data_IF_625992913994
#
_entry.id   IF_625992913994
#
_cell.length_a   1.000
_cell.length_b   1.000
_cell.length_c   1.000
_cell.angle_alpha   90.00
_cell.angle_beta   90.00
_cell.angle_gamma   90.00
#
_symmetry.space_group_name_H-M   'P 1'
#
loop_
_entity.id
_entity.type
_entity.pdbx_description
1 polymer ?
#
# COMPACT_ATOMS: atom_id res chain seq x y z
N UNK A 1 47.93 -13.48 -4.77
CA UNK A 1 48.07 -15.09 -4.80
C UNK A 1 48.90 -15.89 -3.65
N UNK A 2 48.28 -16.88 -3.13
CA UNK A 2 47.61 -17.94 -3.13
C UNK A 2 46.91 -18.55 -1.76
N UNK A 3 46.13 -18.79 -1.10
CA UNK A 3 45.14 -20.11 -1.78
C UNK A 3 46.51 -21.30 -0.94
N UNK A 4 45.94 -22.27 0.50
CA UNK A 4 45.74 -22.97 0.37
C UNK A 4 44.96 -23.73 1.77
N UNK A 5 43.82 -24.34 1.91
CA UNK A 5 43.36 -26.14 1.56
C UNK A 5 44.65 -27.05 2.98
N UNK A 6 43.35 -27.62 3.80
CA UNK A 6 43.71 -28.58 4.08
C UNK A 6 42.02 -29.51 3.93
N UNK A 7 42.38 -30.09 3.69
CA UNK A 7 41.30 -31.64 3.05
C UNK A 7 41.94 -32.70 4.17
N UNK A 8 40.87 -33.41 5.09
CA UNK A 8 41.39 -34.12 6.23
C UNK A 8 40.58 -35.66 5.58
N UNK A 9 41.88 -36.38 5.73
CA UNK A 9 41.93 -37.86 5.28
C UNK A 9 41.73 -38.79 6.23
N UNK A 10 40.90 -39.67 6.74
CA UNK A 10 40.56 -40.46 8.07
C UNK A 10 41.60 -41.53 7.79
N UNK A 11 43.03 -42.04 8.34
CA UNK A 11 43.13 -43.47 8.66
C UNK A 11 42.75 -43.64 9.75
N UNK A 12 41.73 -44.92 9.67
CA UNK A 12 41.43 -45.87 10.40
C UNK A 12 42.79 -46.59 11.23
N UNK A 13 42.73 -46.66 12.25
CA UNK A 13 43.68 -47.66 13.36
C UNK A 13 42.91 -47.83 14.67
N UNK A 14 42.37 -49.66 14.73
CA UNK A 14 41.78 -50.13 15.30
C UNK A 14 42.72 -50.05 17.01
N UNK A 15 41.95 -49.83 17.90
CA UNK A 15 42.09 -50.48 19.42
C UNK A 15 41.06 -50.69 19.92
N UNK A 16 40.70 -51.99 20.56
CA UNK A 16 39.25 -52.41 21.16
C UNK A 16 39.64 -51.96 22.47
N UNK A 17 38.92 -51.25 23.76
CA UNK A 17 38.67 -51.43 24.97
C UNK A 17 37.13 -51.62 24.80
N UNK A 18 36.48 -52.14 25.78
CA UNK A 18 35.27 -51.70 26.52
C UNK A 18 34.63 -50.37 25.74
N UNK A 19 33.67 -50.29 25.01
CA UNK A 19 32.91 -48.87 25.11
C UNK A 19 31.99 -48.74 26.27
N UNK A 20 32.25 -48.03 27.18
CA UNK A 20 31.57 -47.89 27.79
C UNK A 20 30.46 -46.01 27.20
N UNK A 21 29.30 -47.80 27.07
CA UNK A 21 28.15 -46.49 26.24
C UNK A 21 27.34 -45.48 27.18
N UNK A 22 27.81 -45.83 28.52
CA UNK A 22 26.72 -44.35 29.61
C UNK A 22 27.63 -43.31 29.47
N UNK A 23 29.16 -43.26 29.24
CA UNK A 23 30.35 -42.04 29.12
C UNK A 23 30.24 -41.60 27.05
N UNK A 24 29.70 -42.55 26.60
CA UNK A 24 29.69 -42.02 24.61
C UNK A 24 28.65 -41.21 25.55
N UNK A 25 27.11 -41.64 25.47
CA UNK A 25 26.35 -40.88 25.53
C UNK A 25 26.47 -39.97 26.82
N UNK A 26 26.86 -39.89 27.77
CA UNK A 26 27.55 -38.33 28.37
C UNK A 26 28.18 -37.75 27.49
N UNK A 27 28.95 -38.00 26.99
CA UNK A 27 30.13 -37.07 25.66
C UNK A 27 29.49 -36.87 24.31
N UNK A 28 28.22 -37.32 23.84
CA UNK A 28 27.41 -36.99 22.53
C UNK A 28 26.57 -35.77 23.16
N UNK A 29 25.74 -35.94 24.62
CA UNK A 29 24.94 -34.92 25.51
C UNK A 29 25.74 -33.56 25.83
N UNK A 30 26.80 -33.61 25.57
CA UNK A 30 28.12 -32.50 27.04
C UNK A 30 28.45 -32.03 25.49
N UNK A 31 28.25 -32.76 23.95
CA UNK A 31 28.84 -31.36 22.97
C UNK A 31 28.29 -30.15 23.04
N UNK A 32 28.61 -29.27 22.98
CA UNK A 32 28.40 -27.90 22.50
C UNK A 32 27.54 -28.12 20.90
N UNK A 33 26.37 -28.05 20.77
CA UNK A 33 25.81 -27.78 19.62
C UNK A 33 27.29 -26.63 18.71
N UNK A 34 27.97 -27.68 17.90
CA UNK A 34 29.27 -26.15 17.06
C UNK A 34 28.47 -25.51 16.05
N UNK A 35 29.34 -24.32 16.99
CA UNK A 35 28.33 -23.04 16.33
C UNK A 35 28.81 -22.89 14.51
N UNK A 36 28.24 -22.96 13.46
CA UNK A 36 28.19 -23.19 12.06
C UNK A 36 30.04 -22.55 11.71
N UNK A 37 30.88 -22.64 11.28
CA UNK A 37 32.42 -22.46 10.58
C UNK A 37 31.51 -20.94 10.08
N UNK A 38 32.79 -19.67 10.09
CA UNK A 38 31.91 -18.96 9.24
C UNK A 38 31.94 -18.71 7.60
N UNK A 39 33.02 -20.18 7.31
CA UNK A 39 32.38 -21.01 6.26
C UNK A 39 31.24 -21.22 5.56
N UNK A 40 30.71 -22.05 6.51
CA UNK A 40 29.15 -22.19 6.45
C UNK A 40 28.00 -21.75 6.84
N UNK A 41 28.20 -20.68 7.60
CA UNK A 41 27.36 -19.15 7.81
C UNK A 41 27.04 -18.50 6.15
N UNK A 42 28.51 -18.40 5.81
CA UNK A 42 28.31 -17.89 4.55
C UNK A 42 28.01 -18.66 3.07
N UNK A 43 28.43 -20.20 3.26
CA UNK A 43 27.47 -20.56 2.39
C UNK A 43 25.73 -20.58 2.49
N UNK A 44 25.43 -20.77 3.79
CA UNK A 44 23.85 -20.62 3.65
C UNK A 44 23.28 -19.21 3.70
N UNK A 45 23.90 -18.60 3.74
CA UNK A 45 23.47 -16.85 3.48
C UNK A 45 23.75 -16.75 1.67
N UNK A 46 24.62 -17.60 1.14
CA UNK A 46 24.96 -17.21 -0.23
C UNK A 46 23.55 -18.06 -0.71
N UNK A 47 23.21 -19.39 -0.33
CA UNK A 47 22.08 -20.23 -1.13
C UNK A 47 20.48 -19.67 -0.52
N UNK A 48 20.36 -18.47 0.30
CA UNK A 48 19.26 -18.11 0.78
C UNK A 48 19.11 -16.41 -0.45
N UNK A 49 20.51 -16.16 -0.82
CA UNK A 49 20.36 -15.12 -1.94
C UNK A 49 19.84 -15.60 -3.17
N UNK A 50 20.13 -17.29 -3.38
CA UNK A 50 19.90 -17.71 -4.76
C UNK A 50 18.56 -18.14 -5.18
N UNK A 51 18.04 -18.60 -3.74
CA UNK A 51 16.62 -18.96 -3.87
C UNK A 51 15.66 -17.39 -4.00
N UNK A 52 15.56 -16.36 -3.35
CA UNK A 52 15.31 -14.89 -3.73
C UNK A 52 15.43 -14.80 -5.57
N UNK A 53 16.52 -15.17 -6.01
CA UNK A 53 16.88 -14.62 -6.97
C UNK A 53 16.61 -15.52 -8.47
N UNK A 54 16.44 -16.80 -7.48
CA UNK A 54 14.97 -18.16 -8.57
C UNK A 54 13.80 -17.83 -8.49
N UNK A 55 13.36 -16.91 -7.04
CA UNK A 55 12.25 -16.31 -7.38
C UNK A 55 11.62 -15.55 -8.30
N UNK A 56 12.54 -14.68 -8.79
CA UNK A 56 12.36 -13.47 -9.09
C UNK A 56 12.52 -13.88 -10.72
N UNK A 57 13.13 -14.75 -11.14
CA UNK A 57 12.93 -15.65 -12.68
C UNK A 57 11.98 -16.06 -12.75
N UNK A 58 11.64 -16.82 -11.57
CA UNK A 58 10.22 -17.75 -11.97
C UNK A 58 9.02 -16.90 -11.50
N UNK A 59 8.98 -15.82 -11.28
CA UNK A 59 7.73 -14.65 -11.35
C UNK A 59 7.70 -14.12 -12.52
N UNK A 60 9.07 -13.76 -13.37
CA UNK A 60 9.13 -13.21 -14.36
C UNK A 60 8.68 -13.98 -15.63
N UNK A 61 8.80 -15.52 -15.49
CA UNK A 61 8.72 -17.01 -16.57
C UNK A 61 7.04 -16.91 -16.15
N UNK A 62 6.64 -16.81 -15.13
CA UNK A 62 5.10 -16.97 -14.74
C UNK A 62 4.37 -16.11 -15.33
N UNK A 63 5.13 -15.08 -15.56
CA UNK A 63 4.14 -13.94 -16.03
C UNK A 63 4.10 -13.73 -17.40
N UNK A 64 5.31 -14.00 -18.62
CA UNK A 64 5.55 -14.32 -19.57
C UNK A 64 4.92 -15.61 -20.34
N UNK A 65 4.88 -16.55 -19.98
CA UNK A 65 4.25 -17.74 -20.11
C UNK A 65 3.07 -18.16 -19.62
N UNK A 66 2.43 -17.33 -18.27
CA UNK A 66 1.27 -17.50 -17.90
C UNK A 66 1.22 -18.60 -17.09
N UNK A 67 2.09 -19.46 -17.19
CA UNK A 67 2.41 -20.89 -16.32
C UNK A 67 3.11 -20.62 -14.69
N UNK A 68 1.85 -19.91 -13.60
CA UNK A 68 2.29 -19.99 -12.51
C UNK A 68 3.16 -20.64 -11.39
N UNK A 69 3.16 -22.57 -12.28
CA UNK A 69 3.86 -23.63 -11.24
C UNK A 69 4.88 -23.51 -11.05
N UNK A 70 5.65 -22.68 -12.00
CA UNK A 70 7.09 -22.38 -11.70
C UNK A 70 8.03 -21.86 -10.62
N UNK A 71 6.97 -20.82 -10.29
CA UNK A 71 7.07 -20.42 -8.71
C UNK A 71 6.61 -21.16 -7.72
N UNK A 72 6.08 -22.28 -7.67
CA UNK A 72 6.35 -23.26 -6.20
C UNK A 72 7.51 -23.59 -5.60
N UNK A 73 8.33 -23.87 -6.75
CA UNK A 73 9.79 -24.08 -5.87
C UNK A 73 10.16 -23.32 -5.02
N UNK A 74 10.09 -22.09 -4.82
CA UNK A 74 10.74 -21.46 -3.93
C UNK A 74 9.61 -20.27 -3.25
N UNK A 75 8.57 -20.71 -3.60
CA UNK A 75 8.10 -20.02 -2.66
C UNK A 75 6.97 -21.04 -1.64
N UNK A 76 6.47 -21.13 -0.37
CA UNK A 76 5.88 -20.95 0.72
C UNK A 76 4.19 -21.42 -0.49
N UNK A 77 3.51 -22.53 -0.07
CA UNK A 77 1.98 -22.33 -0.53
C UNK A 77 0.96 -20.95 -0.57
N UNK A 78 1.13 -20.00 1.09
CA UNK A 78 0.78 -19.09 0.88
C UNK A 78 1.08 -17.87 -0.17
N UNK A 79 2.43 -18.16 0.22
CA UNK A 79 3.48 -16.87 -0.93
C UNK A 79 2.99 -17.45 -2.66
N UNK A 80 3.34 -18.46 -2.59
CA UNK A 80 2.56 -18.74 -4.37
C UNK A 80 1.36 -18.00 -4.47
N UNK A 81 0.31 -18.61 -3.51
CA UNK A 81 -0.95 -17.55 -4.43
C UNK A 81 -1.02 -16.57 -4.44
N UNK A 82 -0.08 -15.73 -3.06
CA UNK A 82 -0.04 -14.39 -3.36
C UNK A 82 0.70 -13.72 -4.62
N UNK A 83 1.77 -14.33 -4.94
CA UNK A 83 2.68 -14.14 -6.29
C UNK A 83 1.82 -14.68 -7.56
N UNK A 84 0.80 -14.95 -7.41
CA UNK A 84 -0.23 -15.42 -8.41
C UNK A 84 -1.09 -14.68 -8.85
N UNK A 85 -1.53 -14.04 -7.90
CA UNK A 85 -2.38 -13.03 -7.69
C UNK A 85 -1.79 -12.06 -8.24
N UNK A 86 -0.56 -11.81 -7.60
CA UNK A 86 0.07 -10.01 -8.36
C UNK A 86 0.21 -10.23 -9.41
N UNK A 87 0.78 -11.53 -10.37
CA UNK A 87 1.08 -11.82 -11.92
C UNK A 87 0.07 -11.17 -12.35
N UNK A 88 -1.38 -11.98 -11.88
CA UNK A 88 -2.68 -12.16 -12.83
C UNK A 88 -3.14 -10.44 -12.19
N UNK A 89 -2.60 -9.29 -11.68
CA UNK A 89 -3.20 -7.96 -11.11
C UNK A 89 -2.18 -7.54 -12.36
N UNK A 90 -0.83 -7.59 -11.95
CA UNK A 90 -0.12 -6.99 -13.27
C UNK A 90 -0.28 -6.85 -14.88
N UNK A 91 -0.69 -8.26 -15.00
CA UNK A 91 -1.52 -8.66 -16.27
C UNK A 91 -2.82 -8.13 -16.94
N UNK A 92 -3.96 -7.56 -15.77
CA UNK A 92 -4.73 -7.10 -15.75
C UNK A 92 -4.61 -5.58 -15.76
N UNK A 93 -3.62 -4.87 -14.84
CA UNK A 93 -2.90 -3.44 -14.98
C UNK A 93 -2.55 -3.18 -16.34
N UNK A 94 -2.35 -3.87 -17.52
CA UNK A 94 -1.76 -3.71 -18.82
C UNK A 94 -0.19 -3.55 -18.93
N UNK A 95 0.74 -4.39 -18.02
CA UNK A 95 1.63 -4.93 -17.80
C UNK A 95 1.80 -5.52 -18.88
N UNK A 96 2.59 -5.50 -19.85
CA UNK A 96 2.84 -7.04 -20.71
C UNK A 96 4.55 -7.73 -20.34
N UNK A 97 5.08 -7.15 -19.87
CA UNK A 97 6.46 -8.01 -18.89
C UNK A 97 6.95 -7.02 -18.12
N UNK A 98 7.99 -7.77 -17.08
CA UNK A 98 8.49 -7.22 -16.42
C UNK A 98 10.37 -7.58 -16.40
N UNK A 99 11.28 -7.38 -16.14
CA UNK A 99 12.73 -7.53 -15.97
C UNK A 99 13.30 -6.94 -14.81
N UNK A 100 13.85 -8.06 -13.95
CA UNK A 100 14.83 -7.38 -12.98
C UNK A 100 16.01 -6.99 -13.53
N UNK A 101 16.24 -5.49 -13.53
CA UNK A 101 17.59 -4.64 -14.04
C UNK A 101 18.83 -4.83 -13.12
N UNK A 102 18.14 -5.22 -11.90
CA UNK A 102 19.50 -5.49 -11.07
C UNK A 102 19.01 -5.57 -9.60
N UNK A 103 19.87 -6.06 -8.46
CA UNK A 103 19.72 -6.74 -7.01
C UNK A 103 20.83 -6.15 -6.24
N UNK A 104 20.51 -5.68 -5.28
CA UNK A 104 21.46 -5.01 -4.38
C UNK A 104 21.18 -5.66 -3.30
N UNK A 105 22.55 -6.09 -2.76
CA UNK A 105 22.36 -7.41 -1.23
C UNK A 105 22.35 -6.04 -0.20
N UNK A 106 21.26 -5.92 0.87
CA UNK A 106 21.81 -5.78 2.27
C UNK A 106 21.83 -6.92 3.24
N UNK A 107 21.51 -6.95 4.57
CA UNK A 107 21.57 -8.28 5.66
C UNK A 107 20.79 -8.99 5.49
N UNK A 108 21.50 -10.21 5.08
CA UNK A 108 21.12 -11.48 5.23
C UNK A 108 21.85 -12.35 6.51
N UNK A 109 20.76 -12.68 7.18
CA UNK A 109 20.79 -13.62 8.19
C UNK A 109 19.72 -14.88 8.18
N UNK A 110 20.85 -15.80 9.21
CA UNK A 110 19.81 -17.29 9.10
C UNK A 110 19.79 -17.78 10.26
N UNK A 111 19.35 -18.38 10.85
CA UNK A 111 18.94 -18.75 12.22
C UNK A 111 18.07 -20.19 12.15
N UNK A 112 19.05 -21.23 11.83
CA UNK A 112 18.67 -22.78 12.01
C UNK A 112 17.64 -22.88 10.67
N UNK A 113 16.34 -22.83 11.00
CA UNK A 113 15.29 -23.26 9.87
C UNK A 113 14.94 -22.08 9.52
N UNK A 114 15.08 -21.34 9.36
CA UNK A 114 14.56 -19.37 9.06
C UNK A 114 15.82 -18.58 8.60
N UNK A 115 15.54 -17.82 7.81
CA UNK A 115 16.53 -16.81 7.13
C UNK A 115 15.83 -15.72 7.34
N UNK A 116 16.71 -14.51 7.20
CA UNK A 116 15.83 -12.90 6.67
C UNK A 116 16.74 -12.59 5.91
N UNK A 117 16.55 -11.83 4.06
CA UNK A 117 17.41 -11.31 3.20
C UNK A 117 16.57 -9.96 3.17
N UNK A 118 17.41 -8.97 3.11
CA UNK A 118 16.95 -7.53 2.88
C UNK A 118 17.81 -7.55 0.97
N UNK A 119 16.70 -7.27 0.23
CA UNK A 119 17.25 -6.85 -1.29
C UNK A 119 16.83 -5.52 -1.79
N UNK A 120 17.48 -4.51 -2.78
CA UNK A 120 16.97 -3.71 -3.10
C UNK A 120 17.11 -3.69 -5.01
N UNK A 121 15.63 -4.72 -4.79
CA UNK A 121 15.77 -4.94 -6.34
C UNK A 121 15.17 -3.62 -7.50
N UNK A 122 15.71 -3.42 -8.69
CA UNK A 122 15.33 -2.60 -9.65
C UNK A 122 14.79 -3.11 -10.82
N UNK A 123 13.19 -3.26 -11.24
CA UNK A 123 12.66 -3.82 -11.91
C UNK A 123 12.26 -2.91 -12.70
N UNK A 124 11.80 -3.06 -14.63
CA UNK A 124 11.58 -2.23 -15.17
C UNK A 124 10.62 -3.23 -15.97
N UNK A 125 9.23 -2.53 -15.90
CA UNK A 125 8.11 -2.90 -16.30
C UNK A 125 7.58 -2.72 -17.57
N UNK A 126 7.38 -3.47 -18.68
CA UNK A 126 6.67 -2.93 -19.75
C UNK A 126 5.20 -3.07 -20.14
N UNK A 127 4.37 -1.44 -20.82
CA UNK A 127 2.52 -2.02 -20.68
C UNK A 127 2.62 -1.81 -22.32
N UNK A 128 1.10 -2.12 -22.18
CA UNK A 128 0.23 -2.60 -23.71
C UNK A 128 0.65 -1.87 -24.45
N UNK A 129 0.66 -0.36 -24.48
CA UNK A 129 0.87 0.83 -24.96
C UNK A 129 2.43 0.82 -25.31
N UNK A 130 3.18 -0.02 -24.76
CA UNK A 130 4.43 -0.06 -25.32
C UNK A 130 5.71 1.14 -24.78
N UNK A 131 5.04 1.68 -23.68
CA UNK A 131 5.79 2.60 -22.25
C UNK A 131 6.87 1.63 -21.19
N UNK A 132 7.37 1.74 -20.93
CA UNK A 132 8.23 1.13 -19.68
C UNK A 132 8.00 2.44 -18.43
N UNK A 133 8.47 1.53 -17.68
CA UNK A 133 8.81 2.42 -16.08
C UNK A 133 9.74 1.82 -15.86
N UNK A 134 10.93 2.04 -15.09
CA UNK A 134 11.40 1.09 -13.87
C UNK A 134 12.02 1.77 -12.67
N UNK A 135 11.90 1.04 -11.59
CA UNK A 135 12.14 1.53 -10.03
C UNK A 135 12.73 0.18 -9.12
N UNK A 136 13.23 1.20 -8.17
CA UNK A 136 14.48 0.02 -7.37
C UNK A 136 13.27 0.00 -5.89
N UNK A 137 13.10 -1.10 -5.57
CA UNK A 137 12.36 -0.87 -4.39
C UNK A 137 13.12 -2.11 -3.06
N UNK A 138 12.86 -1.37 -1.90
CA UNK A 138 13.99 -2.65 -0.89
C UNK A 138 12.46 -3.57 -0.76
N UNK A 139 13.06 -5.03 -0.75
CA UNK A 139 12.17 -6.16 -0.13
C UNK A 139 13.17 -6.58 0.96
N UNK A 140 12.30 -7.06 1.86
CA UNK A 140 12.12 -7.70 3.15
C UNK A 140 11.73 -9.20 3.16
N UNK A 141 12.67 -10.11 2.77
CA UNK A 141 11.88 -11.34 2.54
C UNK A 141 12.45 -12.07 4.30
N UNK A 142 11.25 -12.65 4.01
CA UNK A 142 11.46 -14.09 5.51
C UNK A 142 11.29 -15.41 4.48
N UNK A 143 12.63 -15.81 4.88
CA UNK A 143 12.47 -17.50 4.06
C UNK A 143 12.05 -18.75 5.55
N UNK A 144 11.80 -19.81 5.20
CA UNK A 144 11.97 -21.14 5.88
C UNK A 144 12.45 -22.27 5.30
N UNK A 145 12.95 -23.00 5.92
CA UNK A 145 13.35 -24.38 5.48
C UNK A 145 12.64 -25.36 5.50
N UNK A 146 11.97 -25.56 4.12
CA UNK A 146 11.10 -26.63 3.94
C UNK A 146 11.53 -27.59 3.35
N UNK A 147 11.26 -29.04 3.82
CA UNK A 147 11.83 -30.26 3.77
C UNK A 147 13.48 -30.32 2.82
N UNK A 148 14.27 -29.69 3.57
CA UNK A 148 15.54 -29.17 3.15
C UNK A 148 15.85 -28.31 2.00
N UNK A 149 14.82 -27.63 1.73
CA UNK A 149 15.12 -26.35 0.67
C UNK A 149 14.19 -25.47 1.16
N UNK A 150 15.32 -24.57 1.08
CA UNK A 150 15.17 -23.05 1.18
C UNK A 150 13.78 -22.07 0.32
N UNK A 151 12.23 -21.39 1.31
CA UNK A 151 11.58 -21.33 0.53
C UNK A 151 10.97 -20.06 1.68
N UNK A 152 10.79 -18.88 0.00
CA UNK A 152 9.99 -17.93 0.47
C UNK A 152 8.96 -17.90 1.26
N UNK A 153 8.34 -17.30 2.30
CA UNK A 153 7.77 -17.28 3.25
C UNK A 153 6.80 -16.20 3.15
N UNK A 154 7.41 -14.79 3.14
CA UNK A 154 7.05 -13.36 2.90
C UNK A 154 7.99 -12.59 1.80
N UNK A 155 7.75 -11.86 1.12
CA UNK A 155 8.16 -10.14 1.02
C UNK A 155 7.46 -9.06 1.48
N UNK A 156 8.28 -8.46 2.48
CA UNK A 156 7.81 -6.89 2.71
C UNK A 156 8.26 -5.96 2.21
N UNK A 157 7.59 -4.88 1.38
CA UNK A 157 8.67 -3.57 1.04
C UNK A 157 8.43 -2.28 1.92
N UNK A 158 9.48 -2.25 2.87
CA UNK A 158 9.57 -1.50 4.10
C UNK A 158 10.26 -0.09 3.37
N UNK A 159 10.75 0.31 2.15
CA UNK A 159 11.18 1.21 1.43
C UNK A 159 10.30 2.32 0.78
N UNK A 160 8.77 1.67 0.90
CA UNK A 160 7.72 2.77 0.77
C UNK A 160 7.44 3.18 2.50
N UNK A 161 8.52 4.58 2.59
CA UNK A 161 9.29 4.49 3.85
C UNK A 161 7.72 4.65 4.86
N UNK A 162 8.09 3.53 5.93
CA UNK A 162 7.50 3.90 7.51
C UNK A 162 8.29 4.60 8.66
N UNK A 163 7.52 5.52 8.64
CA UNK A 163 8.21 6.53 10.01
C UNK A 163 7.41 5.99 11.30
N UNK A 164 8.99 5.41 11.64
CA UNK A 164 8.92 4.92 13.32
C UNK A 164 8.28 6.05 14.72
N UNK A 165 7.35 5.87 15.24
CA UNK A 165 6.70 7.32 16.29
C UNK A 165 7.29 7.69 17.08
N UNK A 166 8.08 9.12 16.79
CA UNK A 166 8.75 9.81 17.23
C UNK A 166 7.51 11.03 17.71
N UNK A 167 7.39 11.18 19.08
CA UNK A 167 6.03 12.11 19.26
C UNK A 167 6.46 13.73 18.59
N UNK A 168 5.66 13.83 18.00
CA UNK A 168 5.71 15.06 17.24
C UNK A 168 4.35 15.12 17.88
N UNK A 169 4.92 16.38 18.60
CA UNK A 169 3.76 17.82 19.87
C UNK A 169 3.03 18.01 18.55
N UNK A 170 2.20 18.15 18.46
CA UNK A 170 0.92 18.44 17.37
C UNK A 170 1.20 20.88 17.20
N UNK A 171 1.76 21.22 16.37
CA UNK A 171 0.93 22.43 16.27
C UNK A 171 -0.03 22.04 14.94
N UNK A 172 -0.91 22.95 15.15
CA UNK A 172 -1.52 24.48 15.82
C UNK A 172 -3.39 24.31 15.46
N UNK A 173 -3.95 24.71 16.14
CA UNK A 173 -5.47 25.35 16.53
C UNK A 173 -5.70 25.44 14.83
N UNK A 174 -6.91 24.46 14.40
CA UNK A 174 -7.49 24.89 13.42
C UNK A 174 -8.92 24.73 14.72
N UNK A 175 -9.60 25.92 13.96
CA UNK A 175 -11.14 26.19 15.09
C UNK A 175 -11.51 24.58 14.62
N UNK A 176 -11.88 23.81 15.58
CA UNK A 176 -12.85 22.76 15.21
C UNK A 176 -14.43 22.87 14.78
N UNK A 177 -14.81 23.35 13.99
CA UNK A 177 -16.01 23.98 13.23
C UNK A 177 -16.76 22.17 12.58
N UNK A 178 -16.34 21.26 12.76
CA UNK A 178 -16.38 20.16 12.39
C UNK A 178 -17.65 19.53 13.16
N UNK A 179 -19.22 19.00 12.89
CA UNK A 179 -20.07 18.24 13.50
C UNK A 179 -20.09 16.90 13.86
N UNK A 180 -20.12 16.23 14.60
CA UNK A 180 -20.35 14.41 14.41
C UNK A 180 -21.14 13.78 14.80
N UNK A 181 -22.65 15.07 14.27
CA UNK A 181 -24.25 14.82 14.31
C UNK A 181 -23.97 14.27 12.50
N UNK A 182 -24.66 13.19 12.73
CA UNK A 182 -24.62 12.28 11.42
C UNK A 182 -25.50 12.99 10.15
N UNK A 183 -25.24 13.05 9.22
CA UNK A 183 -25.91 13.57 8.59
C UNK A 183 -27.18 12.84 7.51
N UNK A 184 -27.86 13.83 7.28
CA UNK A 184 -29.13 13.25 6.37
C UNK A 184 -28.77 12.20 4.77
N UNK A 185 -28.42 11.34 4.80
CA UNK A 185 -28.15 10.50 3.70
C UNK A 185 -29.24 10.90 2.69
N UNK A 186 -28.18 11.36 1.32
CA UNK A 186 -28.94 11.67 0.35
C UNK A 186 -28.66 10.46 -1.03
N UNK A 187 -27.32 9.33 -0.45
CA UNK A 187 -27.09 8.49 -1.14
C UNK A 187 -26.11 7.69 -0.58
N UNK A 188 -25.72 6.14 -0.95
CA UNK A 188 -25.09 5.25 -1.08
C UNK A 188 -23.93 5.02 -1.50
N UNK A 189 -23.08 4.47 -1.45
CA UNK A 189 -22.08 3.80 -1.86
C UNK A 189 -21.17 2.55 -1.34
N UNK A 190 -21.02 1.25 -2.28
CA UNK A 190 -19.84 0.73 -1.55
C UNK A 190 -18.20 0.74 -1.27
N UNK A 191 -18.21 2.03 -2.15
CA UNK A 191 -16.30 2.27 -1.54
C UNK A 191 -16.44 3.63 -1.11
N UNK A 192 -17.24 4.72 -1.31
CA UNK A 192 -17.55 6.25 -0.74
C UNK A 192 -18.23 6.57 0.47
N UNK A 193 -17.68 7.31 1.28
CA UNK A 193 -18.30 8.36 2.27
C UNK A 193 -17.94 9.67 2.20
N UNK A 194 -18.94 10.64 2.46
CA UNK A 194 -18.59 12.24 2.02
C UNK A 194 -19.39 13.16 1.46
N UNK A 195 -19.08 14.17 1.10
CA UNK A 195 -19.69 15.20 0.22
C UNK A 195 -19.75 14.97 -1.44
N UNK A 196 -20.41 15.08 -2.10
CA UNK A 196 -20.31 15.52 -3.33
C UNK A 196 -21.02 16.61 -3.90
N UNK A 197 -20.95 16.93 -4.63
CA UNK A 197 -21.84 18.59 -5.50
C UNK A 197 -21.52 17.98 -7.15
N UNK A 198 -22.88 17.58 -7.87
CA UNK A 198 -22.85 17.06 -9.23
C UNK A 198 -23.91 18.42 -9.61
N UNK A 199 -24.35 19.52 -9.45
CA UNK A 199 -25.19 20.44 -10.36
C UNK A 199 -23.85 21.34 -10.47
N UNK A 200 -23.96 21.55 -11.85
CA UNK A 200 -23.01 22.81 -12.35
C UNK A 200 -21.84 22.22 -13.40
N UNK A 201 -20.65 23.10 -13.55
CA UNK A 201 -19.27 22.98 -14.12
C UNK A 201 -18.53 23.36 -13.24
N UNK A 202 -17.43 22.15 -12.47
CA UNK A 202 -16.47 22.26 -11.76
C UNK A 202 -14.58 22.52 -12.13
N UNK A 203 -14.20 23.60 -12.13
CA UNK A 203 -12.62 23.92 -12.19
C UNK A 203 -11.86 23.73 -11.49
N UNK A 204 -12.49 24.15 -10.36
CA UNK A 204 -11.62 23.66 -8.62
C UNK A 204 -12.35 23.14 -7.72
N UNK A 205 -11.31 21.96 -6.76
CA UNK A 205 -11.78 21.50 -5.42
C UNK A 205 -11.03 21.63 -4.71
N UNK A 206 -10.89 21.69 -3.59
CA UNK A 206 -9.75 22.71 -2.34
C UNK A 206 -11.20 21.35 -1.11
N UNK A 207 -9.60 20.87 -0.64
CA UNK A 207 -9.80 20.39 0.66
C UNK A 207 -9.12 20.14 1.79
N UNK A 208 -8.87 20.20 2.82
CA UNK A 208 -8.04 19.80 3.95
C UNK A 208 -8.36 19.28 5.00
N UNK A 209 -7.72 17.99 5.47
CA UNK A 209 -8.16 17.39 6.53
C UNK A 209 -6.40 17.20 7.35
N UNK A 210 -7.00 16.05 8.49
CA UNK A 210 -5.97 15.22 9.43
C UNK A 210 -5.63 14.54 9.01
N UNK A 211 -4.74 13.73 8.34
CA UNK A 211 -4.53 12.08 8.11
C UNK A 211 -4.45 10.97 9.43
N UNK A 212 -5.47 10.65 9.24
CA UNK A 212 -5.94 9.53 10.60
C UNK A 212 -4.94 8.72 10.82
N UNK A 213 -5.19 8.26 12.63
CA UNK A 213 -4.61 7.48 13.33
C UNK A 213 -5.30 5.94 12.38
N UNK A 214 -4.78 5.67 12.18
CA UNK A 214 -5.44 3.82 12.17
C UNK A 214 -4.75 2.88 12.81
N UNK A 215 -5.35 1.63 13.39
CA UNK A 215 -5.00 0.82 14.23
C UNK A 215 -4.41 -0.35 13.44
N UNK A 216 -3.12 -0.99 13.54
CA UNK A 216 -2.42 -1.99 12.95
C UNK A 216 -3.07 -3.43 13.13
N UNK A 217 -4.26 -3.32 13.50
CA UNK A 217 -5.08 -4.47 14.21
C UNK A 217 -6.13 -5.22 13.19
N UNK A 218 -6.28 -3.98 12.27
CA UNK A 218 -7.30 -4.27 11.05
C UNK A 218 -6.26 -4.72 9.73
N UNK A 219 -6.10 -5.40 9.33
CA UNK A 219 -5.69 -5.64 7.91
C UNK A 219 -6.41 -5.21 7.01
N UNK A 220 -6.41 -4.42 6.27
CA UNK A 220 -7.21 -3.17 5.53
C UNK A 220 -6.59 -2.01 5.33
N UNK A 221 -7.55 -1.13 3.90
CA UNK A 221 -6.83 0.06 3.98
C UNK A 221 -8.05 1.55 3.48
N UNK A 222 -7.31 2.64 3.70
CA UNK A 222 -8.45 3.42 3.55
C UNK A 222 -7.58 4.84 3.03
N UNK A 223 -8.60 5.70 2.40
CA UNK A 223 -8.03 6.63 1.47
C UNK A 223 -9.05 8.03 1.94
N UNK A 224 -8.36 9.14 2.02
CA UNK A 224 -8.87 10.37 1.96
C UNK A 224 -8.59 11.08 0.85
N UNK A 225 -9.77 11.97 -0.13
CA UNK A 225 -9.22 12.83 -1.38
C UNK A 225 -10.30 13.79 -1.79
N UNK A 226 -10.01 14.74 -2.08
CA UNK A 226 -10.94 15.55 -3.40
C UNK A 226 -10.44 15.03 -4.57
N UNK A 227 -11.53 15.52 -5.53
CA UNK A 227 -11.47 14.81 -6.64
C UNK A 227 -12.95 15.72 -8.15
N UNK A 228 -12.50 15.75 -9.23
CA UNK A 228 -13.26 16.36 -10.42
C UNK A 228 -13.60 15.53 -10.92
N UNK A 229 -15.26 15.08 -11.29
CA UNK A 229 -15.78 14.25 -11.97
C UNK A 229 -16.02 12.54 -11.36
N UNK A 230 -16.19 12.03 -12.34
CA UNK A 230 -16.25 10.47 -11.40
C UNK A 230 -17.79 9.90 -10.71
N UNK A 231 -19.01 10.96 -10.34
CA UNK A 231 -20.14 10.58 -10.29
C UNK A 231 -20.85 10.30 -11.03
N UNK A 232 -21.04 10.43 -12.37
CA UNK A 232 -21.91 9.90 -13.41
C UNK A 232 -21.31 9.56 -14.89
N UNK A 233 -19.65 9.84 -14.15
CA UNK A 233 -18.49 9.73 -15.57
C UNK A 233 -17.84 8.67 -15.64
N UNK A 234 -16.67 8.73 -17.12
CA UNK A 234 -15.81 7.53 -16.06
C UNK A 234 -14.33 8.15 -16.19
N UNK A 235 -14.54 9.35 -16.34
CA UNK A 235 -13.32 10.56 -15.85
C UNK A 235 -13.40 10.89 -14.59
N UNK A 236 -12.39 10.68 -13.91
CA UNK A 236 -11.94 11.69 -12.38
C UNK A 236 -10.48 11.78 -11.89
N UNK A 237 -10.18 12.96 -12.29
CA UNK A 237 -9.13 13.61 -11.71
C UNK A 237 -9.39 13.60 -9.80
N UNK A 238 -8.12 12.76 -9.33
CA UNK A 238 -8.37 12.98 -8.10
C UNK A 238 -6.95 13.12 -7.28
N UNK A 239 -6.99 13.51 -5.90
CA UNK A 239 -5.56 13.35 -5.10
C UNK A 239 -5.71 13.59 -3.97
N UNK A 240 -5.08 12.37 -2.94
CA UNK A 240 -5.13 12.26 -1.45
C UNK A 240 -3.89 11.83 -0.58
N UNK A 241 -4.39 11.17 0.50
CA UNK A 241 -3.62 10.35 1.42
C UNK A 241 -4.13 9.23 1.49
N UNK A 242 -3.87 8.22 2.06
CA UNK A 242 -4.13 6.69 2.05
C UNK A 242 -3.15 6.42 3.41
N UNK A 243 -4.07 5.37 3.79
CA UNK A 243 -3.40 4.34 5.11
C UNK A 243 -3.62 2.85 4.38
N UNK A 244 -2.36 2.33 4.21
CA UNK A 244 -2.59 0.40 4.32
C UNK A 244 -2.05 0.19 5.32
N UNK A 245 -2.80 -0.82 6.19
CA UNK A 245 -2.55 -1.86 7.05
C UNK A 245 -2.47 -3.14 6.91
N UNK A 246 -1.04 -3.22 7.06
CA UNK A 246 -0.51 -5.28 5.83
C UNK A 246 0.25 -5.46 7.34
N UNK A 247 0.83 -6.77 7.38
CA UNK A 247 1.97 -7.20 8.03
C UNK A 247 1.78 -6.55 9.89
N UNK A 248 0.84 -6.15 10.52
CA UNK A 248 1.07 -5.56 11.68
C UNK A 248 1.58 -4.24 11.61
N UNK A 249 1.77 -3.74 10.74
CA UNK A 249 2.50 -2.03 10.22
C UNK A 249 1.11 -1.23 9.74
N UNK A 250 1.05 -0.03 10.14
CA UNK A 250 0.12 0.75 8.59
C UNK A 250 1.20 2.11 7.95
N UNK A 251 1.25 1.88 6.44
CA UNK A 251 1.53 2.49 6.02
C UNK A 251 0.85 3.44 5.06
N UNK A 252 1.55 5.03 5.35
CA UNK A 252 0.58 6.34 4.75
C UNK A 252 1.48 6.94 3.42
N UNK A 253 0.57 7.70 2.67
CA UNK A 253 1.22 7.71 1.23
C UNK A 253 0.19 9.00 0.87
N UNK A 254 0.81 9.64 0.08
CA UNK A 254 0.17 10.88 -0.56
C UNK A 254 0.46 10.17 -2.08
N UNK A 255 -1.37 10.93 -3.08
CA UNK A 255 -0.89 9.67 -4.73
C UNK A 255 -1.53 11.10 -5.26
N UNK A 256 -1.98 10.67 -6.51
CA UNK A 256 -2.94 11.15 -7.73
C UNK A 256 -3.06 10.22 -8.25
N UNK A 257 -4.72 10.22 -9.34
CA UNK A 257 -5.00 9.37 -9.90
C UNK A 257 -5.83 10.18 -11.41
N UNK A 258 -5.67 10.01 -12.34
CA UNK A 258 -6.44 10.18 -13.24
C UNK A 258 -6.86 9.28 -14.08
N UNK A 259 -8.14 8.91 -14.18
CA UNK A 259 -8.94 8.03 -14.68
C UNK A 259 -8.77 7.64 -16.41
N UNK A 260 -8.87 7.05 -16.89
CA UNK A 260 -8.34 5.47 -16.30
C UNK A 260 -7.40 4.83 -16.06
N UNK A 261 -6.32 6.04 -15.53
CA UNK A 261 -5.05 5.43 -15.52
C UNK A 261 -4.88 4.78 -13.47
N UNK A 262 -4.28 3.77 -13.45
CA UNK A 262 -4.38 3.56 -11.87
C UNK A 262 -3.31 4.55 -10.73
N UNK A 263 -3.90 4.63 -9.70
CA UNK A 263 -3.39 6.11 -8.80
C UNK A 263 -1.91 5.79 -8.83
N UNK A 264 -0.75 6.73 -8.28
CA UNK A 264 0.15 6.69 -8.17
C UNK A 264 0.70 7.22 -6.77
N UNK A 265 1.57 6.96 -6.06
CA UNK A 265 2.47 7.71 -4.90
C UNK A 265 3.12 9.02 -5.55
N UNK A 266 3.37 10.08 -4.73
CA UNK A 266 3.95 11.19 -5.20
C UNK A 266 4.90 11.42 -3.73
N UNK A 267 5.98 12.05 -3.84
CA UNK A 267 7.08 12.71 -3.14
C UNK A 267 6.70 14.10 -2.18
N UNK A 268 5.75 13.38 -1.74
CA UNK A 268 5.06 14.16 -0.27
C UNK A 268 4.55 13.43 0.98
N UNK A 269 5.69 13.50 2.27
CA UNK A 269 5.78 12.50 3.12
C UNK A 269 4.27 13.33 4.21
N UNK A 270 3.62 12.15 4.80
CA UNK A 270 2.69 12.52 5.34
C UNK A 270 2.56 11.04 6.52
N UNK A 271 2.25 11.65 7.65
CA UNK A 271 1.87 11.02 8.78
C UNK A 271 0.59 11.08 9.27
N UNK A 272 0.33 10.09 10.24
CA UNK A 272 -0.48 10.36 11.26
C UNK A 272 -0.89 11.67 12.05
N UNK A 273 -2.09 12.54 11.80
CA UNK A 273 -1.76 13.55 12.84
C UNK A 273 -1.56 15.13 12.24
N UNK A 274 -0.60 14.58 10.87
CA UNK A 274 -0.52 15.65 9.79
C UNK A 274 -1.97 16.58 9.17
N UNK A 275 -1.89 17.56 9.09
CA UNK A 275 -2.97 18.52 8.52
C UNK A 275 -2.28 18.58 6.80
N UNK A 276 -3.07 17.85 6.02
CA UNK A 276 -2.84 17.94 4.50
C UNK A 276 -3.96 18.93 4.16
N UNK A 277 -3.57 19.61 3.28
CA UNK A 277 -4.19 20.31 2.10
C UNK A 277 -4.08 19.75 0.38
N UNK A 278 -5.38 19.65 0.05
CA UNK A 278 -5.41 19.65 -2.12
C UNK A 278 -6.15 20.12 -2.64
N UNK A 279 -5.38 20.77 -3.23
CA UNK A 279 -6.52 21.26 -4.68
C UNK A 279 -5.98 20.82 -5.39
N UNK A 280 -6.93 20.71 -6.66
CA UNK A 280 -7.25 20.45 -8.34
C UNK A 280 -7.69 21.58 -8.66
N UNK A 281 -7.05 22.21 -9.65
CA UNK A 281 -7.84 23.90 -10.63
C UNK A 281 -7.03 23.61 -11.54
N UNK A 282 -8.16 23.81 -12.60
CA UNK A 282 -8.40 23.34 -13.98
C UNK A 282 -7.84 25.27 -14.80
N UNK A 283 -5.95 25.41 -15.34
CA UNK A 283 -5.51 26.68 -15.38
C UNK A 283 -5.89 26.97 -16.57
N UNK A 284 -6.06 26.30 -17.39
CA UNK A 284 -6.62 26.22 -18.91
C UNK A 284 -7.12 25.13 -19.58
N UNK A 285 -8.12 25.29 -20.30
CA UNK A 285 -8.89 23.75 -20.73
C UNK A 285 -8.18 22.43 -21.12
N UNK A 286 -8.70 21.82 -20.15
CA UNK A 286 -7.54 20.51 -19.75
C UNK A 286 -6.35 20.31 -19.50
N UNK A 287 -5.94 21.54 -18.65
CA UNK A 287 -4.35 21.45 -17.73
C UNK A 287 -5.31 22.20 -16.53
N UNK A 288 -4.84 20.54 -15.19
CA UNK A 288 -5.16 20.97 -14.50
C UNK A 288 -3.85 20.87 -13.89
N UNK A 289 -3.53 21.72 -12.47
CA UNK A 289 -2.75 22.04 -11.66
C UNK A 289 -3.09 20.73 -10.27
N UNK A 290 -2.42 19.75 -10.01
CA UNK A 290 -2.45 19.15 -8.43
C UNK A 290 -1.42 19.70 -7.83
N UNK A 291 -1.85 20.49 -6.63
CA UNK A 291 -1.23 20.90 -5.29
C UNK A 291 -1.66 19.90 -3.84
N UNK A 292 -0.58 19.73 -3.32
CA UNK A 292 -1.19 18.58 -2.07
C UNK A 292 0.42 19.93 -1.05
N UNK A 293 0.10 20.29 -0.23
CA UNK A 293 1.19 20.66 1.50
C UNK A 293 0.12 20.34 2.33
N UNK A 294 1.32 19.74 2.95
CA UNK A 294 1.56 19.03 4.54
C UNK A 294 1.84 20.10 5.08
N UNK A 295 0.59 21.44 5.67
CA UNK A 295 0.65 21.90 6.87
C UNK A 295 1.53 21.69 7.94
N UNK A 296 1.72 20.63 8.56
CA UNK A 296 2.24 20.27 9.59
C UNK A 296 3.74 20.65 9.76
N UNK A 297 4.41 20.19 8.10
CA UNK A 297 5.65 19.91 8.17
C UNK A 297 6.52 20.64 7.06
N UNK A 298 5.47 21.73 6.43
CA UNK A 298 5.25 22.73 4.79
C UNK A 298 5.97 22.05 4.33
N UNK A 299 5.86 20.92 3.77
CA UNK A 299 6.05 20.35 2.39
C UNK A 299 5.04 20.23 1.51
N UNK A 300 5.77 20.35 0.34
CA UNK A 300 4.67 20.48 -1.03
C UNK A 300 4.78 19.67 -1.82
N UNK A 301 3.85 19.16 -2.58
CA UNK A 301 3.60 18.79 -3.97
C UNK A 301 3.06 19.37 -5.15
N UNK A 302 3.29 19.67 -6.16
CA UNK A 302 2.69 20.53 -7.40
C UNK A 302 3.03 19.87 -8.74
N UNK A 303 2.21 19.24 -9.29
CA UNK A 303 2.20 18.88 -10.89
C UNK A 303 1.01 19.35 -11.64
N UNK A 304 1.09 20.32 -12.57
CA UNK A 304 0.55 20.12 -13.68
C UNK A 304 0.23 19.26 -14.68
N UNK A 305 -1.20 18.34 -15.13
CA UNK A 305 -0.94 17.49 -15.84
C UNK A 305 -1.82 17.55 -17.09
N UNK A 306 -2.16 17.10 -18.17
CA UNK A 306 -3.13 17.17 -19.18
C UNK A 306 -4.20 15.77 -18.60
N UNK A 307 -5.19 16.74 -18.69
CA UNK A 307 -6.58 15.81 -18.67
C UNK A 307 -8.29 16.48 -19.07
N UNK A 308 -9.07 15.25 -19.76
CA UNK A 308 -10.06 15.32 -19.90
C UNK A 308 -11.38 14.95 -19.57
N UNK A 309 -11.55 16.04 -18.25
CA UNK A 309 -12.54 15.80 -17.22
C UNK A 309 -13.96 16.22 -18.10
N UNK A 310 -14.95 16.06 -17.74
CA UNK A 310 -15.89 16.19 -17.75
C UNK A 310 -16.49 17.53 -16.68
N UNK A 311 -16.31 17.68 -15.57
CA UNK A 311 -16.06 18.61 -15.08
C UNK A 311 -17.47 18.53 -14.43
N UNK A 312 -18.27 17.93 -14.39
CA UNK A 312 -19.30 17.35 -13.78
C UNK A 312 -19.89 17.27 -12.92
N UNK A 313 -18.79 17.10 -11.63
CA UNK A 313 -18.36 17.34 -9.88
C UNK A 313 -17.45 17.38 -9.56
N UNK A 314 -17.66 18.03 -8.17
CA UNK A 314 -16.85 17.93 -6.91
C UNK A 314 -17.01 16.86 -6.24
N UNK A 315 -16.10 16.31 -5.44
CA UNK A 315 -15.81 15.60 -4.18
C UNK A 315 -15.04 15.63 -3.04
N UNK A 316 -15.17 15.08 -1.52
CA UNK A 316 -14.87 15.18 -0.27
C UNK A 316 -15.12 13.79 -0.09
N UNK A 317 -13.88 13.21 -0.12
CA UNK A 317 -14.42 11.28 0.11
C UNK A 317 -13.33 11.26 0.82
N UNK A 318 -13.70 10.00 1.89
CA UNK A 318 -13.31 8.80 2.46
C UNK A 318 -13.45 7.60 1.63
N UNK A 319 -12.46 6.96 1.28
CA UNK A 319 -12.98 5.26 0.51
C UNK A 319 -12.15 4.60 0.73
N UNK A 320 -12.73 3.23 0.38
CA UNK A 320 -12.36 1.77 0.54
C UNK A 320 -11.62 1.96 -0.52
N UNK A 321 -10.45 1.89 -0.82
CA UNK A 321 -9.88 1.73 -2.10
C UNK A 321 -9.99 0.36 -2.89
N UNK A 322 -9.84 0.31 -4.04
CA UNK A 322 -10.01 -1.06 -4.54
C UNK A 322 -8.53 -1.46 -5.28
N UNK A 323 -8.35 -2.64 -5.07
CA UNK A 323 -7.06 -3.30 -5.88
C UNK A 323 -7.70 -4.92 -6.30
N UNK A 324 -6.78 -4.84 -7.69
CA UNK A 324 -7.21 -6.15 -8.31
C UNK A 324 -8.70 -5.56 -8.87
N UNK A 325 -9.76 -6.50 -8.09
CA UNK A 325 -10.50 -7.05 -8.69
C UNK A 325 -11.88 -6.11 -7.35
N UNK A 326 -11.50 -6.22 -6.80
CA UNK A 326 -12.53 -5.74 -5.43
C UNK A 326 -11.95 -4.27 -4.34
N UNK A 327 -12.57 -4.11 -3.51
CA UNK A 327 -12.70 -3.12 -2.78
C UNK A 327 -11.58 -3.59 -1.80
N UNK A 328 -10.69 -3.88 -0.90
CA UNK A 328 -9.72 -3.88 0.32
C UNK A 328 -10.71 -3.48 1.38
N UNK A 329 -10.62 -4.60 2.27
CA UNK A 329 -11.55 -4.31 3.18
C UNK A 329 -11.51 -2.81 3.84
N UNK A 330 -11.96 -1.84 4.39
CA UNK A 330 -12.17 -0.90 5.14
C UNK A 330 -11.80 -0.86 6.40
N UNK A 331 -9.99 -0.61 6.97
CA UNK A 331 -9.73 -0.39 8.16
C UNK A 331 -10.85 0.29 9.30
N UNK A 332 -9.79 0.38 10.25
CA UNK A 332 -10.48 1.44 11.85
C UNK A 332 -9.65 2.73 11.31
N UNK A 333 -9.93 3.51 10.65
CA UNK A 333 -9.75 5.12 10.09
C UNK A 333 -10.12 6.14 11.56
N UNK A 334 -11.21 5.79 11.76
CA UNK A 334 -11.62 6.15 13.62
C UNK A 334 -12.41 7.05 12.66
N UNK A 335 -12.01 8.85 13.01
CA UNK A 335 -12.66 10.13 12.21
C UNK A 335 -11.89 10.57 11.44
N UNK A 336 -11.93 10.80 10.35
CA UNK A 336 -11.57 11.87 9.72
C UNK A 336 -11.99 13.45 9.58
N UNK A 337 -11.69 14.30 9.92
CA UNK A 337 -11.98 15.54 9.61
C UNK A 337 -11.60 16.24 8.53
N UNK A 338 -12.60 16.57 7.73
CA UNK A 338 -12.39 17.67 6.61
C UNK A 338 -12.84 18.91 7.24
N UNK A 339 -12.27 19.58 6.46
CA UNK A 339 -12.40 21.41 6.65
C UNK A 339 -11.87 22.25 5.14
N UNK A 340 -12.44 23.53 5.41
CA UNK A 340 -11.79 24.36 4.13
C UNK A 340 -12.37 23.74 2.89
N UNK A 341 -13.29 22.80 2.82
CA UNK A 341 -13.81 22.29 1.82
C UNK A 341 -14.54 23.39 0.66
N UNK A 342 -13.56 23.76 -0.49
CA UNK A 342 -14.97 24.34 -1.29
C UNK A 342 -14.57 23.85 -2.99
N UNK A 343 -14.89 24.43 -3.65
CA UNK A 343 -14.90 24.38 -4.98
C UNK A 343 -15.50 25.68 -5.66
N UNK A 344 -14.68 25.58 -7.49
CA UNK A 344 -15.26 26.72 -8.53
C UNK A 344 -16.36 25.99 -8.96
N UNK A 345 -17.51 26.50 -8.80
CA UNK A 345 -18.79 26.08 -10.14
C UNK A 345 -19.03 27.42 -10.63
N UNK A 346 -18.86 27.28 -11.99
CA UNK A 346 -18.96 28.21 -12.87
C UNK A 346 -18.42 29.17 -12.77
N UNK A 347 -17.26 29.41 -12.51
CA UNK A 347 -16.33 30.86 -11.70
C UNK A 347 -16.40 31.22 -10.87
N UNK A 348 -17.16 30.73 -10.32
CA UNK A 348 -17.49 31.29 -8.45
C UNK A 348 -16.90 30.33 -7.71
N UNK A 349 -16.14 30.60 -6.55
CA UNK A 349 -15.57 29.83 -5.32
C UNK A 349 -16.97 29.63 -4.32
N UNK A 350 -17.08 28.54 -4.38
CA UNK A 350 -18.64 28.38 -3.00
C UNK A 350 -17.95 27.53 -2.02
N UNK A 351 -18.40 27.24 -0.96
CA UNK A 351 -18.64 25.94 0.08
C UNK A 351 -19.54 25.03 -0.31
N UNK A 352 -19.28 24.28 0.54
CA UNK A 352 -19.87 23.03 0.10
C UNK A 352 -21.49 23.08 0.45
N UNK A 353 -21.70 24.19 1.63
CA UNK A 353 -23.33 24.38 1.36
C UNK A 353 -23.93 24.72 0.47
N UNK A 354 -23.05 26.21 -0.12
CA UNK A 354 -23.35 26.99 -1.03
C UNK A 354 -23.57 26.06 -2.25
N UNK A 355 -22.85 25.19 -2.43
CA UNK A 355 -22.92 24.05 -3.62
C UNK A 355 -23.97 23.14 -3.65
N UNK A 356 -24.70 22.96 -2.60
CA UNK A 356 -25.91 22.08 -2.24
C UNK A 356 -25.28 20.69 -2.22
N UNK A 357 -23.89 20.63 -1.88
CA UNK A 357 -23.55 19.03 -1.68
C UNK A 357 -24.23 18.25 -0.83
N UNK A 358 -24.29 17.39 -1.46
CA UNK A 358 -24.96 15.85 -0.44
C UNK A 358 -24.08 14.69 0.05
N UNK A 359 -24.25 14.23 1.05
CA UNK A 359 -24.21 13.37 2.03
C UNK A 359 -24.03 11.90 1.25
N UNK A 360 -23.08 11.55 1.07
CA UNK A 360 -23.05 9.86 0.72
C UNK A 360 -22.54 8.85 1.94
N UNK A 361 -23.03 7.61 2.19
CA UNK A 361 -22.48 7.17 3.08
C UNK A 361 -22.26 5.75 2.31
N UNK A 362 -21.14 5.34 3.04
CA UNK A 362 -19.98 4.30 2.71
C UNK A 362 -21.00 2.92 3.18
N UNK A 363 -21.86 1.92 2.44
CA UNK A 363 -22.07 0.54 2.70
C UNK A 363 -21.75 -0.88 2.89
N UNK A 364 -21.99 -1.69 3.82
CA UNK A 364 -21.14 -3.05 3.58
C UNK A 364 -22.78 -3.88 2.69
N UNK A 365 -22.34 -5.01 2.29
CA UNK A 365 -23.18 -6.02 1.65
C UNK A 365 -24.71 -6.06 2.38
N UNK A 366 -24.72 -6.11 3.86
CA UNK A 366 -26.02 -6.17 4.80
C UNK A 366 -26.70 -5.24 4.70
N UNK A 367 -26.14 -3.65 3.65
CA UNK A 367 -26.60 -2.51 4.08
C UNK A 367 -26.25 -1.40 5.16
N UNK A 368 -25.39 -1.98 5.40
CA UNK A 368 -25.41 -1.15 7.06
C UNK A 368 -24.08 -0.50 6.69
N UNK A 369 -24.29 1.01 7.07
CA UNK A 369 -23.11 1.68 7.21
C UNK A 369 -22.14 1.34 8.29
N UNK A 370 -20.71 1.62 6.73
CA UNK A 370 -19.79 1.44 7.09
C UNK A 370 -18.79 2.76 7.71
N UNK A 371 -18.91 3.75 7.17
CA UNK A 371 -18.51 4.98 7.14
C UNK A 371 -19.63 5.70 6.92
N UNK A 372 -19.47 7.07 7.70
CA UNK A 372 -20.97 7.67 8.01
C UNK A 372 -20.28 9.66 8.02
N UNK A 373 -20.35 10.16 7.15
CA UNK A 373 -20.61 11.53 7.06
C UNK A 373 -21.23 12.48 8.03
N UNK A 374 -20.84 13.51 8.56
CA UNK A 374 -21.21 14.30 9.79
C UNK A 374 -22.27 15.39 9.23
N UNK A 375 -22.88 16.11 9.29
CA UNK A 375 -23.48 17.22 8.31
C UNK A 375 -22.73 18.38 8.40
N UNK A 376 -22.76 19.33 7.95
CA UNK A 376 -21.88 20.50 7.90
C UNK A 376 -21.75 21.34 8.83
N UNK A 377 -20.86 21.82 8.77
CA UNK A 377 -20.22 22.78 9.94
C UNK A 377 -21.16 23.89 9.77
N UNK A 378 -21.39 24.88 10.76
CA UNK A 378 -21.97 26.29 10.60
C UNK A 378 -21.22 27.18 9.47
N UNK A 379 -19.75 26.55 9.17
CA UNK A 379 -19.01 27.29 8.26
C UNK A 379 -19.60 27.41 6.49
N UNK A 380 -20.35 26.16 6.70
CA UNK A 380 -20.55 25.59 5.34
C UNK A 380 -19.18 24.70 4.79
N UNK A 381 -18.60 24.41 5.41
CA UNK A 381 -17.21 23.94 4.72
C UNK A 381 -16.61 22.66 5.07
N UNK A 382 -16.53 22.55 6.49
CA UNK A 382 -15.85 21.13 7.25
C UNK A 382 -17.13 20.08 7.70
N UNK A 383 -16.72 18.70 7.99
CA UNK A 383 -17.46 17.88 8.16
C UNK A 383 -16.70 16.77 8.57
N UNK A 384 -17.23 15.50 9.21
CA UNK A 384 -16.25 14.65 9.59
C UNK A 384 -17.11 13.38 8.59
N UNK A 385 -16.22 12.39 8.60
CA UNK A 385 -16.37 10.96 7.73
C UNK A 385 -16.38 9.70 9.05
N UNK A 386 -16.66 9.11 10.31
CA UNK A 386 -16.68 8.28 10.88
C UNK A 386 -16.89 6.84 10.78
N UNK A 387 -15.99 5.87 10.85
CA UNK A 387 -15.69 4.90 10.94
C UNK A 387 -17.45 4.05 11.32
N UNK A 388 -17.95 3.23 11.58
CA UNK A 388 -18.83 2.47 12.46
C UNK A 388 -18.47 1.29 13.03
N UNK A 389 -19.18 0.58 13.78
CA UNK A 389 -18.85 -0.82 14.28
C UNK A 389 -19.23 -1.79 13.14
N UNK A 390 -19.80 -1.69 12.19
CA UNK A 390 -20.35 -2.18 11.42
C UNK A 390 -19.15 -3.05 10.24
N UNK A 391 -18.75 -4.36 9.98
CA UNK A 391 -17.70 -4.70 9.61
C UNK A 391 -17.86 -4.65 7.77
N UNK A 392 -15.89 -4.29 7.84
CA UNK A 392 -15.54 -3.48 7.07
C UNK A 392 -15.74 -4.14 5.55
N UNK A 393 -16.23 -5.22 5.17
CA UNK A 393 -16.63 -6.06 3.99
C UNK A 393 -17.37 -5.25 3.21
N UNK A 394 -16.96 -4.72 2.38
CA UNK A 394 -17.71 -3.38 1.39
C UNK A 394 -18.16 -4.59 -0.17
N UNK A 395 -19.21 -3.87 -0.83
CA UNK A 395 -19.83 -4.40 -1.74
C UNK A 395 -19.57 -4.52 -3.14
N UNK A 396 -19.09 -5.43 -3.81
CA UNK A 396 -19.36 -5.25 -5.59
C UNK A 396 -20.40 -4.70 -6.39
N UNK A 397 -21.67 -4.43 -5.79
CA UNK A 397 -22.51 -4.40 -6.55
C UNK A 397 -24.21 -3.19 -6.23
N UNK A 398 -23.76 -2.19 -5.46
CA UNK A 398 -23.95 -0.86 -5.10
C UNK A 398 -23.41 0.35 -6.60
N UNK A 399 -24.03 1.22 -6.73
CA UNK A 399 -23.22 2.27 -7.48
C UNK A 399 -21.79 1.96 -6.73
N UNK A 400 -20.97 1.44 -7.80
CA UNK A 400 -19.95 1.95 -7.65
C UNK A 400 -19.36 2.76 -8.35
N UNK A 401 -18.95 3.62 -7.28
CA UNK A 401 -17.92 4.98 -8.36
C UNK A 401 -16.66 4.34 -8.22
N UNK A 402 -16.15 4.70 -9.71
CA UNK A 402 -15.27 3.13 -10.04
C UNK A 402 -14.02 4.57 -9.26
N UNK A 403 -12.97 3.86 -8.28
CA UNK A 403 -11.62 3.49 -8.82
C UNK A 403 -11.60 2.75 -9.31
N UNK A 404 -10.63 2.97 -10.53
CA UNK A 404 -9.79 1.25 -11.20
C UNK A 404 -8.82 1.08 -10.42
N UNK A 405 -8.77 0.05 -10.14
CA UNK A 405 -7.42 -1.28 -9.26
C UNK A 405 -6.00 -0.53 -10.01
#
# INVERSE_FOLDING_TARGET
>A
MRKLLIGLAIVLTSCVGPVDIDRAVQQLRQQPAATPTTATADATAEAVKQVIEAADRAQQTAFATGDPSVMRVTATPDYYDELTQINSDLARGGVTGFTLVGIEWGDVTVSGTTAAATAYETWRTTYSDGSQDQRTDRNDYALVLDSGAWKIQADAQPSAQGVTPGSRTAPQTQPDTTTTTPARISDTSGNWSGYVASSGTYTSVTGTWIVPQVGSTTTGADATWVGIGGVSGTDLIQAGTQATVSGGGVTYEAWIEMLPDSSHTVSLDVAPGDSVTVSITEQTSGQWLIAMVNNTTKASYRRTVRYASSRSSAEWIQEAPSAGRGIIPLDDFGTVRFTGGSAVRDGTTQSLSALGATAVAMINRAGQAIAQPSTLGADGSSFAVTRTSAPGTVQGGGRTFRRRP
#
